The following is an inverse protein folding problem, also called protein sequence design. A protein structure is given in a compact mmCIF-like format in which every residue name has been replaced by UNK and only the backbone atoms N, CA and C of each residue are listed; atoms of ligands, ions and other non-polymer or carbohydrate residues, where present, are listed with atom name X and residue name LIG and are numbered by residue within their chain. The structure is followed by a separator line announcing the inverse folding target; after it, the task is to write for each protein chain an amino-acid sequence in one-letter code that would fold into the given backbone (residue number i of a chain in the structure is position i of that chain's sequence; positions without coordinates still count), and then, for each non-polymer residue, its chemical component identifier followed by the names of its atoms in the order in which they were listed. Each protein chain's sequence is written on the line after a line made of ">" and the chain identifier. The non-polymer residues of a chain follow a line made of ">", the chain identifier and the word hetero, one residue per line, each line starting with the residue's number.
data_IF_074950183026
#
_entry.id   IF_074950183026
#
_cell.length_a   1.000
_cell.length_b   1.000
_cell.length_c   1.000
_cell.angle_alpha   90.00
_cell.angle_beta   90.00
_cell.angle_gamma   90.00
#
_symmetry.space_group_name_H-M   'P 1'
#
loop_
_entity.id
_entity.type
_entity.pdbx_description
1 polymer ?
#
# COMPACT_ATOMS: atom_id res chain seq x y z
N UNK A 1 33.59 7.37 -19.78
CA UNK A 1 32.65 6.64 -19.45
C UNK A 1 32.22 7.14 -18.10
N UNK A 2 31.77 7.77 -17.03
CA UNK A 2 32.04 7.88 -15.59
C UNK A 2 30.78 7.79 -14.91
N UNK A 3 31.01 6.51 -14.09
CA UNK A 3 29.82 6.41 -13.14
C UNK A 3 29.15 6.86 -12.12
N UNK A 4 28.17 7.46 -12.70
CA UNK A 4 27.17 8.10 -12.52
C UNK A 4 25.98 7.76 -11.37
N UNK A 5 26.49 6.85 -10.58
CA UNK A 5 25.73 6.07 -9.92
C UNK A 5 25.41 6.20 -8.09
N UNK A 6 26.12 7.08 -7.62
CA UNK A 6 25.82 7.58 -6.41
C UNK A 6 25.17 8.43 -5.83
N UNK A 7 24.37 8.19 -4.79
CA UNK A 7 24.02 9.34 -4.20
C UNK A 7 24.09 9.57 -2.89
N UNK A 8 24.94 10.54 -2.63
CA UNK A 8 25.18 11.15 -1.41
C UNK A 8 24.60 11.53 -0.65
N UNK A 9 24.54 10.79 0.93
CA UNK A 9 23.72 11.76 1.68
C UNK A 9 24.36 12.52 2.27
N UNK A 10 24.12 13.54 3.17
CA UNK A 10 24.67 14.32 4.52
C UNK A 10 24.74 13.81 5.71
N UNK A 11 25.20 13.74 6.77
CA UNK A 11 24.90 13.76 8.40
C UNK A 11 23.51 14.39 8.91
N UNK A 12 23.10 15.27 8.49
CA UNK A 12 21.64 15.46 8.79
C UNK A 12 20.46 15.59 7.76
N UNK A 13 20.67 14.84 6.64
CA UNK A 13 19.60 14.73 6.03
C UNK A 13 18.37 13.97 6.35
N UNK A 14 17.53 14.28 5.90
CA UNK A 14 16.23 14.12 6.50
C UNK A 14 16.15 13.28 8.08
N UNK A 15 16.70 13.98 9.12
CA UNK A 15 16.62 13.76 11.20
C UNK A 15 15.08 13.83 11.31
N UNK A 16 14.83 15.13 10.71
CA UNK A 16 13.00 15.46 10.58
C UNK A 16 12.07 14.29 10.86
N UNK A 17 11.06 14.38 11.22
CA UNK A 17 10.16 13.40 11.05
C UNK A 17 9.05 14.14 10.31
N UNK A 18 8.96 15.11 10.05
CA UNK A 18 8.54 16.63 8.82
C UNK A 18 9.22 16.49 7.86
N UNK A 19 8.89 15.47 6.64
CA UNK A 19 9.31 15.99 5.50
C UNK A 19 8.82 17.16 4.96
N UNK A 20 7.58 17.45 5.42
CA UNK A 20 6.81 18.63 4.77
C UNK A 20 5.57 19.56 6.12
N UNK A 21 6.04 20.23 6.63
CA UNK A 21 5.46 20.73 7.50
C UNK A 21 4.39 21.81 7.30
N UNK A 22 4.33 22.03 6.24
CA UNK A 22 2.69 22.64 5.44
C UNK A 22 2.05 22.28 4.59
N UNK A 23 2.41 20.75 3.92
CA UNK A 23 1.70 19.86 3.22
C UNK A 23 0.94 19.20 3.86
N UNK A 24 -0.51 18.56 3.50
CA UNK A 24 -1.28 17.36 3.90
C UNK A 24 -0.74 16.49 4.06
N UNK A 25 0.37 15.81 3.29
CA UNK A 25 1.61 14.88 3.19
C UNK A 25 2.56 15.06 3.79
N UNK A 26 2.47 15.64 5.42
CA UNK A 26 3.32 15.78 5.94
C UNK A 26 4.85 15.26 6.19
N UNK A 27 4.52 13.22 6.19
CA UNK A 27 5.39 12.62 6.34
C UNK A 27 6.37 12.30 4.70
N UNK A 28 6.15 13.43 3.67
CA UNK A 28 6.55 12.25 2.14
C UNK A 28 7.29 13.73 1.47
N UNK A 29 8.58 13.64 1.33
CA UNK A 29 9.27 14.35 0.79
C UNK A 29 8.37 14.60 -0.93
N UNK A 30 8.64 16.08 -1.71
CA UNK A 30 8.18 16.16 -2.81
C UNK A 30 8.91 15.87 -3.95
N UNK A 31 9.82 15.08 -4.19
CA UNK A 31 10.82 14.65 -4.81
C UNK A 31 10.44 13.05 -5.11
N UNK A 32 10.24 12.18 -3.95
CA UNK A 32 9.53 10.96 -4.70
C UNK A 32 7.85 11.25 -5.52
N UNK A 33 7.26 12.05 -5.05
CA UNK A 33 5.79 12.22 -5.49
C UNK A 33 6.12 12.61 -6.74
N UNK A 34 6.76 13.75 -7.47
CA UNK A 34 7.15 14.44 -8.66
C UNK A 34 7.73 12.96 -9.41
N UNK A 35 8.82 12.04 -8.98
CA UNK A 35 9.06 10.90 -10.03
C UNK A 35 8.18 9.75 -9.92
N UNK A 36 7.25 9.93 -8.93
CA UNK A 36 6.40 8.53 -8.82
C UNK A 36 5.39 8.98 -10.42
N UNK A 37 4.98 10.27 -10.22
CA UNK A 37 4.15 11.12 -11.32
C UNK A 37 4.44 11.10 -12.42
N UNK A 38 5.85 10.91 -12.86
CA UNK A 38 6.52 11.71 -14.16
C UNK A 38 6.98 10.11 -14.64
N UNK A 39 7.02 8.88 -13.49
CA UNK A 39 7.28 7.70 -13.92
C UNK A 39 5.99 6.79 -14.94
N UNK A 40 4.84 6.93 -13.62
CA UNK A 40 3.61 6.50 -14.66
C UNK A 40 2.96 7.56 -15.61
N UNK A 41 3.24 8.82 -16.39
CA UNK A 41 3.21 9.83 -16.98
C UNK A 41 4.03 8.96 -18.35
N UNK A 42 5.41 8.70 -18.41
CA UNK A 42 6.09 8.29 -19.06
C UNK A 42 5.73 6.90 -19.71
N UNK A 43 5.32 5.76 -18.81
CA UNK A 43 5.33 4.44 -19.01
C UNK A 43 3.67 4.12 -19.26
N UNK A 44 3.25 5.09 -19.20
CA UNK A 44 1.13 5.65 -19.27
C UNK A 44 0.58 4.16 -19.03
N UNK A 45 1.45 3.70 -17.63
CA UNK A 45 0.48 2.46 -16.95
C UNK A 45 -0.39 2.78 -16.25
N UNK A 46 -0.90 4.36 -15.14
CA UNK A 46 -1.81 4.62 -14.52
C UNK A 46 -1.74 6.15 -14.62
N UNK A 47 -3.42 6.68 -14.37
CA UNK A 47 -3.86 8.31 -14.28
C UNK A 47 -2.93 8.35 -13.00
N UNK A 48 -2.49 9.66 -13.09
CA UNK A 48 -2.06 10.13 -11.40
C UNK A 48 -2.64 11.17 -11.60
N UNK A 49 -3.08 12.03 -12.60
CA UNK A 49 -4.13 13.33 -12.09
C UNK A 49 -5.25 13.24 -11.28
N UNK A 50 -5.29 14.08 -10.76
CA UNK A 50 -6.52 13.98 -9.42
C UNK A 50 -6.49 12.92 -8.90
N UNK A 51 -5.07 12.30 -8.17
CA UNK A 51 -5.29 11.37 -7.65
C UNK A 51 -3.98 12.14 -6.47
N UNK A 52 -4.42 11.12 -5.09
CA UNK A 52 -3.59 11.69 -4.05
C UNK A 52 -2.57 10.16 -4.04
N UNK A 53 -1.23 10.71 -3.79
CA UNK A 53 -0.39 9.47 -3.86
C UNK A 53 0.29 9.29 -2.31
N UNK A 54 0.03 8.04 -2.09
CA UNK A 54 0.30 7.44 -0.32
C UNK A 54 1.28 6.74 -0.63
N UNK A 55 2.56 6.66 0.34
CA UNK A 55 3.51 5.93 0.51
C UNK A 55 3.62 5.13 2.25
N UNK A 56 3.96 3.74 1.61
CA UNK A 56 4.15 2.99 3.10
C UNK A 56 5.26 2.66 2.24
N UNK A 57 5.65 1.61 3.74
CA UNK A 57 6.79 0.52 3.36
C UNK A 57 5.96 -1.20 2.78
N UNK A 58 6.59 -0.43 1.48
CA UNK A 58 5.91 -2.01 0.43
C UNK A 58 4.43 -1.57 0.55
N UNK A 59 4.13 -2.50 -0.31
CA UNK A 59 2.59 -3.06 -0.81
C UNK A 59 2.06 -3.13 0.18
N UNK A 60 2.00 -4.51 0.64
CA UNK A 60 1.48 -5.09 1.88
C UNK A 60 0.84 -4.09 3.14
N UNK A 61 1.92 -3.28 3.39
CA UNK A 61 1.39 -1.96 4.33
C UNK A 61 0.03 -1.16 3.38
N UNK A 62 0.20 -0.84 2.36
CA UNK A 62 -0.70 -0.25 1.63
C UNK A 62 -2.33 -0.59 1.67
N UNK A 63 -1.94 -2.24 1.32
CA UNK A 63 -3.49 -3.15 1.18
C UNK A 63 -3.90 -3.21 2.26
N UNK A 64 -3.08 -2.97 3.14
CA UNK A 64 -3.57 -2.74 4.79
C UNK A 64 -4.46 -1.47 5.02
N UNK A 65 -3.55 -0.37 4.95
CA UNK A 65 -4.44 0.79 4.78
C UNK A 65 -5.27 1.05 3.83
N UNK A 66 -5.49 0.55 2.88
CA UNK A 66 -6.83 0.53 1.73
C UNK A 66 -8.11 0.14 2.81
N UNK A 67 -7.49 -1.25 2.82
CA UNK A 67 -8.55 -2.28 3.62
C UNK A 67 -9.21 -1.69 5.01
N UNK A 68 -8.49 -1.11 5.87
CA UNK A 68 -8.74 -0.57 7.06
C UNK A 68 -9.43 0.84 6.49
N UNK A 69 -9.09 2.01 5.57
CA UNK A 69 -9.65 2.71 5.16
C UNK A 69 -11.00 2.32 4.69
N UNK A 70 -11.30 1.72 3.79
CA UNK A 70 -12.61 1.48 3.10
C UNK A 70 -13.61 0.31 4.22
N UNK A 71 -12.96 0.06 5.45
CA UNK A 71 -14.01 -0.23 6.37
C UNK A 71 -14.77 0.38 6.88
N UNK A 72 -15.76 0.17 7.49
CA UNK A 72 -17.04 0.72 8.11
C UNK A 72 -16.59 0.96 9.32
N UNK A 73 -16.76 2.17 9.66
CA UNK A 73 -16.41 2.43 11.51
C UNK A 73 -16.85 2.30 12.40
N UNK A 74 -18.20 1.59 12.19
CA UNK A 74 -18.81 1.63 13.62
C UNK A 74 -19.37 -0.25 13.14
N UNK A 75 -19.55 -1.24 12.42
CA UNK A 75 -19.45 -2.40 12.81
C UNK A 75 -18.99 -3.31 13.69
N UNK A 76 -19.44 -3.76 14.50
CA UNK A 76 -18.87 -4.85 15.46
C UNK A 76 -18.51 -5.91 14.51
N UNK A 77 -19.24 -6.16 13.46
CA UNK A 77 -18.42 -7.74 12.56
C UNK A 77 -17.73 -7.34 11.55
N UNK A 78 -16.65 -8.24 11.16
CA UNK A 78 -15.48 -8.38 10.70
C UNK A 78 -16.25 -7.92 8.60
N UNK A 79 -15.81 -7.08 8.08
CA UNK A 79 -15.79 -6.99 6.58
C UNK A 79 -15.23 -8.34 5.82
N UNK A 80 -16.19 -8.58 5.04
CA UNK A 80 -15.25 -9.74 4.12
C UNK A 80 -14.73 -9.33 2.90
N UNK A 81 -13.87 -9.81 3.25
CA UNK A 81 -12.87 -9.02 1.75
C UNK A 81 -12.20 -10.62 0.86
N UNK A 82 -12.36 -10.19 -0.71
CA UNK A 82 -12.59 -11.50 -1.47
C UNK A 82 -11.36 -11.03 -2.78
N UNK A 83 -11.21 -12.08 -3.22
CA UNK A 83 -10.34 -11.74 -4.53
C UNK A 83 -10.42 -13.36 -5.30
N UNK A 84 -10.48 -12.32 -6.57
CA UNK A 84 -10.82 -13.47 -8.24
C UNK A 84 -9.28 -14.70 -8.22
N UNK A 85 -10.21 -16.38 -8.15
CA UNK A 85 -8.72 -16.93 -8.10
C UNK A 85 -8.23 -16.88 -9.45
N UNK A 86 -6.83 -17.07 -9.61
CA UNK A 86 -5.87 -17.43 -8.72
C UNK A 86 -5.57 -15.99 -8.26
N UNK A 87 -5.49 -16.31 -6.80
CA UNK A 87 -4.99 -15.09 -6.23
C UNK A 87 -4.08 -14.84 -5.45
N UNK A 88 -2.83 -13.88 -5.36
CA UNK A 88 -1.82 -13.57 -4.58
C UNK A 88 -1.73 -14.25 -3.09
N UNK A 89 -1.13 -15.33 -2.85
CA UNK A 89 -0.87 -15.56 -1.71
C UNK A 89 -0.37 -14.66 -0.94
N UNK A 90 -0.82 -14.23 0.40
CA UNK A 90 0.25 -12.90 1.64
C UNK A 90 0.85 -13.95 2.46
N UNK A 91 2.17 -13.73 2.68
CA UNK A 91 2.67 -14.34 3.32
C UNK A 91 1.87 -14.59 5.12
N UNK A 92 1.95 -15.80 5.65
CA UNK A 92 1.23 -16.21 6.61
C UNK A 92 1.14 -14.89 8.20
N UNK A 93 2.39 -14.58 8.37
CA UNK A 93 2.72 -13.50 9.14
C UNK A 93 2.09 -12.20 9.20
N UNK A 94 1.01 -11.78 7.84
CA UNK A 94 0.55 -10.96 8.26
C UNK A 94 -1.00 -11.22 8.35
N UNK A 95 -1.40 -12.60 8.29
CA UNK A 95 -2.13 -13.13 9.01
C UNK A 95 -2.39 -13.54 9.73
N UNK A 96 -1.82 -13.57 11.19
CA UNK A 96 -0.92 -14.16 12.24
C UNK A 96 -2.07 -12.94 13.36
N UNK A 97 -2.72 -13.76 14.50
CA UNK A 97 -3.76 -13.16 15.17
C UNK A 97 -3.22 -12.25 15.91
N UNK A 98 -3.95 -11.04 16.30
CA UNK A 98 -3.66 -9.66 16.04
C UNK A 98 -2.81 -8.90 15.46
N UNK A 99 -2.39 -9.20 14.38
CA UNK A 99 -2.23 -8.50 13.28
C UNK A 99 -3.93 -7.65 12.27
N UNK A 100 -3.22 -6.64 12.08
CA UNK A 100 -4.06 -5.33 11.74
C UNK A 100 -5.08 -6.16 10.59
N UNK A 101 -4.81 -7.17 10.18
CA UNK A 101 -5.80 -8.22 9.27
C UNK A 101 -6.54 -8.96 9.77
N UNK A 102 -6.06 -9.74 11.02
CA UNK A 102 -7.30 -10.33 11.99
C UNK A 102 -7.39 -9.69 12.85
N UNK A 103 -7.54 -8.41 13.04
CA UNK A 103 -7.81 -7.54 14.00
C UNK A 103 -9.47 -7.23 13.07
N UNK A 104 -10.66 -7.66 14.14
CA UNK A 104 -12.00 -7.69 14.19
C UNK A 104 -12.59 -7.21 12.71
N UNK A 105 -11.84 -6.69 11.66
CA UNK A 105 -12.48 -5.95 10.38
C UNK A 105 -12.55 -6.74 9.28
N UNK A 106 -11.49 -7.79 8.86
CA UNK A 106 -11.37 -8.32 7.77
C UNK A 106 -11.33 -9.97 7.96
N UNK A 107 -12.26 -10.46 7.32
CA UNK A 107 -12.15 -12.13 7.11
C UNK A 107 -12.08 -12.09 6.11
N UNK A 108 -10.79 -13.38 5.63
CA UNK A 108 -10.96 -13.98 3.90
C UNK A 108 -11.60 -15.20 4.01
N UNK A 109 -12.16 -14.99 2.80
CA UNK A 109 -13.68 -15.80 2.77
C UNK A 109 -12.90 -16.69 1.72
N UNK A 110 -12.22 -18.05 1.72
CA UNK A 110 -11.18 -19.11 1.48
C UNK A 110 -12.21 -20.12 1.16
N UNK A 111 -13.37 -19.34 0.93
CA UNK A 111 -14.78 -20.97 0.60
C UNK A 111 -15.21 -20.66 -0.82
N UNK A 112 -14.43 -21.52 -1.71
CA UNK A 112 -14.58 -21.56 -2.69
C UNK A 112 -14.13 -23.13 -2.58
N UNK A 113 -14.95 -24.03 -2.63
CA UNK A 113 -15.33 -24.89 -2.51
C UNK A 113 -14.70 -25.88 -3.85
N UNK A 114 -14.46 -26.92 -4.09
CA UNK A 114 -13.55 -27.61 -5.43
C UNK A 114 -14.22 -27.56 -6.36
N UNK A 115 -16.01 -27.01 -6.42
CA UNK A 115 -16.90 -27.37 -7.50
C UNK A 115 -16.60 -26.28 -8.19
N UNK A 116 -15.60 -25.48 -8.93
CA UNK A 116 -15.55 -24.33 -9.65
C UNK A 116 -14.10 -24.74 -11.09
N UNK A 117 -13.56 -25.96 -10.51
CA UNK A 117 -13.11 -26.33 -11.40
C UNK A 117 -13.65 -27.72 -12.13
N UNK A 118 -14.23 -27.32 -12.81
CA UNK A 118 -14.79 -28.62 -13.91
C UNK A 118 -15.46 -27.43 -15.05
N UNK A 119 -14.78 -26.93 -16.27
CA UNK A 119 -15.19 -27.66 -17.35
C UNK A 119 -13.52 -27.78 -18.53
#
# INVERSE_FOLDING_TARGET
>A
MGNKCDIPFNGDDSLSYFANVKSLRWFMESQPEEKISRMHNVVVNAIVDDHYIVIGTGSSQLVQAALYALSPTKQLDPISVVSATPFYVVSPSLLEPGSLIDSRTVGWFNHWGPEFYGH
#
